data_IF_444881141312
#
_entry.id   IF_444881141312
#
_cell.length_a   1.000
_cell.length_b   1.000
_cell.length_c   1.000
_cell.angle_alpha   90.00
_cell.angle_beta   90.00
_cell.angle_gamma   90.00
#
_symmetry.space_group_name_H-M   'P 1'
#
loop_
_entity.id
_entity.type
_entity.pdbx_description
1 polymer ?
#
# COMPACT_ATOMS: atom_id res chain seq x y z
N UNK A 1 -4.83 17.60 -5.85
CA UNK A 1 -4.06 19.33 -6.26
C UNK A 1 -5.79 19.84 -7.10
N UNK A 2 -4.53 19.03 -8.36
CA UNK A 2 -5.44 19.69 -9.92
C UNK A 2 -7.25 19.40 -10.25
N UNK A 3 -7.69 18.41 -9.22
CA UNK A 3 -8.90 17.86 -8.98
C UNK A 3 -9.72 18.52 -8.10
N UNK A 4 -9.22 19.52 -7.14
CA UNK A 4 -9.58 20.43 -6.10
C UNK A 4 -9.88 21.37 -6.94
N UNK A 5 -8.91 21.65 -7.27
CA UNK A 5 -8.76 23.44 -7.69
C UNK A 5 -9.70 23.47 -8.97
N UNK A 6 -10.68 22.84 -9.76
CA UNK A 6 -11.15 22.58 -10.71
C UNK A 6 -12.55 23.46 -9.88
N UNK A 7 -12.73 22.30 -8.76
CA UNK A 7 -13.74 22.53 -7.94
C UNK A 7 -13.89 23.96 -6.78
N UNK A 8 -12.87 25.10 -7.48
CA UNK A 8 -12.13 26.24 -6.42
C UNK A 8 -11.61 25.96 -5.17
N UNK A 9 -10.81 25.00 -4.85
CA UNK A 9 -10.07 25.02 -4.21
C UNK A 9 -8.44 25.86 -4.42
N UNK A 10 -8.67 26.54 -3.43
CA UNK A 10 -6.95 26.94 -4.04
C UNK A 10 -5.72 26.16 -3.84
N UNK A 11 -4.25 26.01 -4.44
CA UNK A 11 -3.67 25.05 -4.62
C UNK A 11 -2.51 25.49 -3.11
N UNK A 12 -2.34 26.43 -2.64
CA UNK A 12 -2.45 27.29 -1.25
C UNK A 12 -2.72 26.06 -0.22
N UNK A 13 -4.23 26.01 -0.07
CA UNK A 13 -5.21 25.20 0.75
C UNK A 13 -4.98 24.12 0.30
N UNK A 14 -4.99 23.07 -1.10
CA UNK A 14 -4.70 22.17 -1.30
C UNK A 14 -3.45 21.26 -0.40
N UNK A 15 -2.72 22.34 -0.85
CA UNK A 15 -0.87 21.57 -0.28
C UNK A 15 -1.02 22.23 0.94
N UNK A 16 -1.55 22.77 1.94
CA UNK A 16 -1.64 22.84 3.43
C UNK A 16 -2.36 21.54 3.90
N UNK A 17 -3.58 20.85 3.43
CA UNK A 17 -4.37 19.92 3.85
C UNK A 17 -3.54 18.48 3.67
N UNK A 18 -2.72 18.38 2.29
CA UNK A 18 -1.71 17.32 1.73
C UNK A 18 -0.57 17.69 3.14
N UNK A 19 -0.11 18.72 3.55
CA UNK A 19 0.85 18.60 4.50
C UNK A 19 0.63 18.28 6.17
N UNK A 20 -0.84 17.83 5.97
CA UNK A 20 -1.46 17.37 7.25
C UNK A 20 -2.47 15.97 7.14
N UNK A 21 -1.97 15.89 6.15
CA UNK A 21 -2.52 13.90 5.39
C UNK A 21 -1.98 13.28 5.81
N UNK A 22 -3.07 12.63 7.35
CA UNK A 22 -2.37 10.96 8.00
C UNK A 22 -2.87 10.12 6.88
N UNK A 23 -1.70 9.22 6.65
CA UNK A 23 -2.03 8.05 5.85
C UNK A 23 -3.25 7.60 5.85
N UNK A 24 -4.02 6.92 4.55
CA UNK A 24 -5.14 5.88 4.85
C UNK A 24 -4.67 4.73 5.30
N UNK A 25 -5.79 4.40 6.85
CA UNK A 25 -5.48 3.24 7.34
C UNK A 25 -5.09 1.62 6.33
N UNK A 26 -4.24 0.86 7.00
CA UNK A 26 -4.26 -0.64 5.80
C UNK A 26 -3.41 -0.25 4.37
N UNK A 27 -2.15 0.78 4.36
CA UNK A 27 -1.66 1.49 3.76
C UNK A 27 0.01 1.42 4.19
N UNK A 28 0.64 0.28 4.49
CA UNK A 28 1.98 -0.10 4.90
C UNK A 28 2.03 0.08 6.92
N UNK A 29 0.72 0.21 7.29
CA UNK A 29 0.17 0.42 8.85
C UNK A 29 0.93 -0.41 9.71
N UNK A 30 1.63 -0.39 10.30
CA UNK A 30 2.56 -0.82 11.56
C UNK A 30 1.79 -1.19 12.50
N UNK A 31 1.78 -2.69 12.35
CA UNK A 31 0.39 -3.39 13.98
C UNK A 31 1.53 -3.54 14.66
N UNK A 32 2.79 -3.64 14.92
CA UNK A 32 3.23 -3.91 15.97
C UNK A 32 5.07 -4.70 15.88
N UNK A 33 5.30 -4.73 16.52
CA UNK A 33 6.71 -5.89 16.54
C UNK A 33 6.21 -6.96 18.11
N UNK A 34 6.72 -7.96 17.56
CA UNK A 34 7.11 -9.00 18.18
C UNK A 34 8.15 -9.92 17.95
N UNK A 35 8.62 -10.70 19.11
CA UNK A 35 10.21 -11.35 19.07
C UNK A 35 10.95 -11.08 17.99
N UNK A 36 11.20 -9.87 17.95
CA UNK A 36 11.74 -9.47 16.75
C UNK A 36 11.34 -9.29 15.26
N UNK A 37 9.91 -9.53 14.93
CA UNK A 37 9.42 -9.76 13.49
C UNK A 37 8.48 -8.56 13.81
N UNK A 38 8.47 -7.42 13.09
CA UNK A 38 7.59 -6.27 12.84
C UNK A 38 6.85 -6.72 11.76
N UNK A 39 4.79 -6.62 12.02
CA UNK A 39 3.87 -6.65 11.30
C UNK A 39 3.77 -5.65 11.02
N UNK A 40 3.15 -5.71 9.42
CA UNK A 40 2.64 -4.47 8.39
C UNK A 40 1.11 -4.87 7.95
N UNK A 41 0.41 -3.95 8.28
CA UNK A 41 -1.01 -4.21 7.35
C UNK A 41 -1.36 -3.67 5.84
N UNK A 42 -1.64 -4.07 4.64
CA UNK A 42 -1.78 -3.33 3.53
C UNK A 42 -3.18 -4.17 3.07
N UNK A 43 -3.69 -3.05 2.31
CA UNK A 43 -5.41 -3.37 1.67
C UNK A 43 -4.78 -4.17 0.65
N UNK A 44 -3.39 -3.79 -0.29
CA UNK A 44 -3.08 -4.73 -1.69
C UNK A 44 -3.84 -6.04 -2.08
N UNK A 45 -4.26 -5.83 -3.29
CA UNK A 45 -4.98 -7.07 -3.81
C UNK A 45 -5.29 -7.41 -5.48
N UNK A 46 -4.17 -6.52 -5.96
CA UNK A 46 -3.45 -6.62 -7.27
C UNK A 46 -2.39 -6.73 -7.64
N UNK A 47 -2.07 -7.50 -8.44
CA UNK A 47 -0.79 -7.63 -8.24
C UNK A 47 0.37 -6.10 -8.75
N UNK A 48 0.16 -5.08 -9.09
CA UNK A 48 0.79 -3.74 -9.42
C UNK A 48 0.63 -3.66 -8.19
N UNK A 49 -0.35 -3.12 -6.93
CA UNK A 49 -0.70 -3.07 -6.01
C UNK A 49 0.33 -3.54 -4.71
N UNK A 50 0.19 -4.84 -5.36
CA UNK A 50 1.64 -5.73 -4.42
C UNK A 50 3.06 -5.48 -4.12
N UNK A 51 3.16 -5.56 -5.62
CA UNK A 51 5.04 -5.62 -6.11
C UNK A 51 5.26 -4.00 -5.55
N UNK A 52 4.05 -2.63 -5.99
CA UNK A 52 4.40 -1.44 -4.97
C UNK A 52 4.18 -1.73 -3.06
N UNK A 53 3.75 -2.34 -2.79
CA UNK A 53 3.81 -2.33 -1.35
C UNK A 53 5.02 -3.19 -1.26
N UNK A 54 5.50 -4.27 -1.90
CA UNK A 54 6.93 -4.97 -1.42
C UNK A 54 7.80 -4.27 -1.60
N UNK A 55 7.85 -3.03 -2.58
CA UNK A 55 9.15 -2.44 -3.34
C UNK A 55 9.11 -1.19 -2.51
N UNK A 56 8.27 -0.74 -1.75
CA UNK A 56 7.45 0.07 -0.53
C UNK A 56 8.22 0.12 0.46
N UNK A 57 7.77 -1.53 1.11
CA UNK A 57 8.76 -1.79 2.20
C UNK A 57 9.86 -2.15 2.67
N UNK A 58 10.87 -2.90 1.34
CA UNK A 58 12.05 -2.82 1.16
C UNK A 58 13.05 -1.87 1.04
N UNK A 59 12.38 -0.45 0.52
CA UNK A 59 13.01 0.58 0.43
C UNK A 59 13.08 1.19 2.04
N UNK A 60 12.25 0.59 3.16
CA UNK A 60 12.28 0.89 4.47
C UNK A 60 12.66 -0.27 5.23
N UNK A 61 12.92 -1.23 5.06
CA UNK A 61 13.22 -2.41 5.57
C UNK A 61 14.89 -2.73 5.65
N UNK A 62 15.66 -2.33 4.23
CA UNK A 62 16.92 -2.26 3.98
C UNK A 62 16.73 -3.54 3.88
N UNK A 63 17.84 -4.51 3.58
CA UNK A 63 18.30 -6.02 3.56
C UNK A 63 17.32 -7.08 4.34
N UNK A 64 16.28 -6.38 5.23
CA UNK A 64 15.71 -7.45 6.04
C UNK A 64 14.70 -8.55 5.25
N UNK A 65 14.40 -9.75 6.23
CA UNK A 65 13.70 -10.78 5.26
C UNK A 65 12.27 -9.48 5.12
N UNK A 66 11.84 -10.10 3.86
CA UNK A 66 10.49 -9.96 4.15
C UNK A 66 9.60 -11.25 3.86
N UNK A 67 8.40 -11.37 4.25
CA UNK A 67 7.38 -12.73 4.31
C UNK A 67 6.48 -11.86 4.13
N UNK A 68 5.67 -11.76 2.99
CA UNK A 68 4.16 -11.69 2.29
C UNK A 68 2.94 -12.49 2.34
N UNK A 69 1.91 -12.16 3.87
CA UNK A 69 1.33 -13.30 3.60
C UNK A 69 -0.36 -12.44 2.40
N UNK A 70 -0.70 -13.21 1.68
CA UNK A 70 -1.82 -12.42 1.03
C UNK A 70 -3.04 -13.13 1.04
N UNK A 71 -3.80 -12.56 1.28
CA UNK A 71 -5.48 -13.09 1.41
C UNK A 71 -6.09 -12.70 -0.01
N UNK A 72 -6.24 -13.82 -0.70
CA UNK A 72 -7.57 -13.27 -2.44
C UNK A 72 -8.52 -12.95 -2.22
N UNK A 73 -8.79 -11.12 -2.24
CA UNK A 73 -10.16 -11.28 -1.71
C UNK A 73 -10.62 -10.92 -2.92
N UNK A 74 -10.49 -10.18 -4.39
CA UNK A 74 -11.50 -9.42 -5.18
C UNK A 74 -12.04 -10.73 -6.02
N UNK A 75 -12.76 -10.45 -6.66
CA UNK A 75 -13.76 -11.74 -7.63
C UNK A 75 -12.64 -12.19 -8.77
N UNK A 76 -11.97 -11.29 -8.84
CA UNK A 76 -10.96 -11.32 -9.66
C UNK A 76 -9.90 -12.48 -9.53
N UNK A 77 -9.11 -11.81 -8.26
CA UNK A 77 -8.40 -12.98 -7.78
C UNK A 77 -8.86 -14.09 -7.18
N UNK A 78 -9.89 -14.05 -6.83
CA UNK A 78 -10.14 -15.42 -6.74
C UNK A 78 -10.84 -16.33 -7.29
N UNK A 79 -10.55 -16.03 -8.87
CA UNK A 79 -11.32 -16.47 -9.99
C UNK A 79 -9.80 -16.95 -10.86
N UNK A 80 -8.78 -16.81 -10.40
CA UNK A 80 -7.35 -16.73 -10.68
C UNK A 80 -6.77 -16.19 -11.84
N UNK A 81 -7.79 -15.32 -12.21
CA UNK A 81 -6.86 -14.03 -13.77
C UNK A 81 -5.51 -13.49 -13.13
N UNK A 82 -5.34 -13.25 -12.21
CA UNK A 82 -4.08 -12.87 -11.57
C UNK A 82 -2.77 -14.00 -11.29
N UNK A 83 -2.94 -15.50 -11.41
CA UNK A 83 -2.21 -16.46 -10.67
C UNK A 83 -0.75 -16.24 -11.03
N UNK A 84 -0.44 -16.26 -12.33
CA UNK A 84 0.75 -16.00 -13.27
C UNK A 84 1.39 -14.70 -12.97
N UNK A 85 0.92 -13.69 -12.48
CA UNK A 85 1.27 -11.99 -12.58
C UNK A 85 1.53 -12.30 -10.97
N UNK A 86 0.71 -12.63 -10.24
CA UNK A 86 0.81 -12.63 -8.54
C UNK A 86 2.16 -13.99 -8.06
N UNK A 87 2.89 -14.75 -9.26
CA UNK A 87 3.62 -15.63 -8.89
C UNK A 87 5.28 -15.12 -9.15
N UNK A 88 4.99 -13.77 -10.08
CA UNK A 88 6.49 -13.46 -10.17
C UNK A 88 6.43 -11.55 -10.11
N UNK A 89 5.21 -11.77 -9.08
CA UNK A 89 5.05 -10.46 -7.96
C UNK A 89 6.32 -10.32 -6.92
#
# INVERSE_FOLDING_TARGET
IAAARHVGVTPELACQALGRLINTKRRLELKGEEQGVTGYDDFAHHPTAIELTVGGLRNKVGEKRILAVLEPRSATMKRGVHKNTLADS
#
